data_IF_547482748653
#
_entry.id   IF_547482748653
#
_cell.length_a   1.000
_cell.length_b   1.000
_cell.length_c   1.000
_cell.angle_alpha   90.00
_cell.angle_beta   90.00
_cell.angle_gamma   90.00
#
_symmetry.space_group_name_H-M   'P 1'
#
loop_
_entity.id
_entity.type
_entity.pdbx_description
1 polymer ?
#
# COMPACT_ATOMS: atom_id res chain seq x y z
N UNK A 1 -19.60 -30.25 34.78
CA UNK A 1 -20.57 -28.96 35.29
C UNK A 1 -20.84 -28.32 34.09
N UNK A 2 -21.55 -27.96 33.43
CA UNK A 2 -22.74 -28.26 32.55
C UNK A 2 -22.29 -27.18 31.73
N UNK A 3 -22.37 -27.48 30.54
CA UNK A 3 -23.13 -27.16 28.75
C UNK A 3 -24.58 -26.06 29.15
N UNK A 4 -24.62 -25.04 28.58
CA UNK A 4 -26.03 -24.16 28.52
C UNK A 4 -25.87 -24.30 26.89
N UNK A 5 -26.80 -24.94 26.39
CA UNK A 5 -27.26 -25.17 25.07
C UNK A 5 -28.90 -24.24 25.31
N UNK A 6 -28.72 -22.84 24.51
CA UNK A 6 -30.40 -22.33 24.44
C UNK A 6 -30.54 -22.05 22.74
N UNK A 7 -31.14 -23.24 22.39
CA UNK A 7 -32.46 -23.33 21.39
C UNK A 7 -33.30 -21.89 21.31
N UNK A 8 -33.52 -21.34 20.26
CA UNK A 8 -34.94 -20.75 20.14
C UNK A 8 -35.50 -20.96 18.54
N UNK A 9 -36.68 -21.77 18.91
CA UNK A 9 -37.41 -22.06 17.61
C UNK A 9 -38.30 -20.56 17.21
N UNK A 10 -38.28 -21.40 15.82
CA UNK A 10 -39.37 -21.17 14.88
C UNK A 10 -40.35 -20.02 15.22
N UNK A 11 -41.02 -19.27 14.75
CA UNK A 11 -42.35 -19.19 14.18
C UNK A 11 -42.89 -18.37 12.60
N UNK A 12 -43.20 -19.32 11.75
CA UNK A 12 -43.99 -19.07 10.83
C UNK A 12 -45.17 -18.14 10.29
N UNK A 13 -45.28 -17.19 9.96
CA UNK A 13 -47.26 -16.81 9.69
C UNK A 13 -47.05 -16.70 8.33
N UNK A 14 -47.97 -16.82 7.48
CA UNK A 14 -48.30 -17.12 6.45
C UNK A 14 -49.78 -16.34 7.08
N UNK A 15 -50.01 -15.15 5.89
CA UNK A 15 -50.93 -14.56 5.44
C UNK A 15 -51.16 -13.95 3.83
N UNK A 16 -51.66 -14.50 3.54
CA UNK A 16 -51.98 -14.27 1.79
C UNK A 16 -53.26 -13.08 1.63
N UNK A 17 -53.44 -12.08 1.05
CA UNK A 17 -54.43 -11.26 0.31
C UNK A 17 -53.87 -10.80 -1.35
N UNK A 18 -54.56 -11.15 -1.83
CA UNK A 18 -54.65 -10.72 -3.04
C UNK A 18 -55.62 -9.47 -3.10
N UNK A 19 -55.10 -8.45 -3.94
CA UNK A 19 -56.05 -7.47 -4.47
C UNK A 19 -54.98 -7.31 -6.15
N UNK A 20 -56.36 -7.20 -7.03
CA UNK A 20 -55.86 -6.71 -7.98
C UNK A 20 -56.21 -5.36 -8.47
N UNK A 21 -55.44 -4.74 -9.26
CA UNK A 21 -55.67 -2.97 -9.75
C UNK A 21 -54.86 -3.11 -11.00
N UNK A 22 -55.57 -3.28 -11.99
CA UNK A 22 -55.06 -2.26 -13.35
C UNK A 22 -54.65 -0.91 -13.63
N UNK A 23 -53.27 -0.83 -14.46
CA UNK A 23 -53.51 0.57 -14.64
C UNK A 23 -51.82 0.37 -14.74
N UNK A 24 -52.08 0.81 -16.20
CA UNK A 24 -51.32 1.97 -17.20
C UNK A 24 -49.55 1.62 -17.27
N UNK A 25 -48.87 1.00 -18.76
CA UNK A 25 -47.75 0.87 -19.23
C UNK A 25 -46.99 2.49 -19.18
N UNK A 26 -46.63 2.55 -18.40
CA UNK A 26 -45.86 3.91 -18.73
C UNK A 26 -44.35 3.54 -19.63
N UNK A 27 -43.91 3.50 -20.97
CA UNK A 27 -43.02 3.16 -21.35
C UNK A 27 -41.57 3.55 -20.99
N UNK A 28 -41.26 3.11 -20.21
CA UNK A 28 -39.44 3.29 -19.64
C UNK A 28 -38.43 3.70 -20.85
N UNK A 29 -38.63 4.28 -21.37
CA UNK A 29 -37.23 4.78 -22.04
C UNK A 29 -36.09 3.88 -21.99
N UNK A 30 -35.10 3.38 -22.82
CA UNK A 30 -33.57 2.54 -22.22
C UNK A 30 -33.06 4.03 -22.17
N UNK A 31 -32.46 4.10 -20.64
CA UNK A 31 -31.48 5.25 -20.37
C UNK A 31 -30.08 4.00 -20.72
N UNK A 32 -29.82 5.14 -21.82
CA UNK A 32 -28.70 4.69 -22.61
C UNK A 32 -27.69 4.87 -21.22
N UNK A 33 -27.23 4.08 -20.82
CA UNK A 33 -25.65 3.63 -20.09
C UNK A 33 -24.31 4.43 -20.92
N UNK A 34 -24.03 5.80 -20.41
CA UNK A 34 -23.29 6.43 -21.10
C UNK A 34 -22.09 5.98 -20.33
N UNK A 35 -21.22 4.67 -21.16
CA UNK A 35 -20.14 4.42 -20.77
C UNK A 35 -19.02 5.54 -20.46
N UNK A 36 -18.64 5.16 -19.50
CA UNK A 36 -17.37 6.00 -18.54
C UNK A 36 -16.08 6.47 -19.64
N UNK A 37 -16.19 7.44 -20.34
CA UNK A 37 -15.01 7.90 -21.03
C UNK A 37 -13.89 7.41 -20.15
N UNK A 38 -13.22 6.85 -20.60
CA UNK A 38 -11.65 6.07 -20.27
C UNK A 38 -10.91 7.18 -19.89
N UNK A 39 -10.48 7.78 -18.94
CA UNK A 39 -9.90 8.64 -18.70
C UNK A 39 -8.46 8.38 -19.18
N UNK A 40 -7.38 8.83 -20.13
CA UNK A 40 -6.56 8.59 -20.21
C UNK A 40 -5.83 8.18 -18.86
N UNK A 41 -5.31 6.78 -19.06
CA UNK A 41 -4.50 5.93 -17.43
C UNK A 41 -3.12 7.80 -17.23
N UNK A 42 -2.88 7.83 -16.44
CA UNK A 42 -1.59 8.87 -16.25
C UNK A 42 -0.48 8.37 -16.82
N UNK A 43 0.44 8.95 -17.36
CA UNK A 43 1.57 8.59 -17.84
C UNK A 43 2.77 7.59 -16.33
N UNK A 44 2.84 6.29 -17.48
CA UNK A 44 3.20 5.44 -15.86
C UNK A 44 4.84 6.22 -15.73
N UNK A 45 5.17 6.52 -14.44
CA UNK A 45 6.37 7.10 -14.15
C UNK A 45 7.33 6.12 -14.79
N UNK A 46 8.43 7.31 -14.97
CA UNK A 46 9.96 7.22 -15.04
C UNK A 46 10.29 6.35 -14.09
N UNK A 47 10.65 4.96 -14.03
CA UNK A 47 11.39 4.43 -13.36
C UNK A 47 13.21 5.09 -13.42
N UNK A 48 13.81 5.32 -12.48
CA UNK A 48 15.53 5.27 -12.36
C UNK A 48 16.09 4.34 -11.80
N UNK A 49 16.87 3.47 -12.77
CA UNK A 49 17.61 2.27 -11.82
C UNK A 49 18.96 2.52 -11.39
N UNK A 50 19.67 2.10 -10.70
CA UNK A 50 21.06 2.27 -10.11
C UNK A 50 21.27 0.80 -9.15
N UNK A 51 22.54 0.33 -9.43
CA UNK A 51 22.87 -0.50 -8.14
C UNK A 51 23.44 -0.50 -6.97
N UNK A 52 23.04 1.33 -6.52
CA UNK A 52 23.30 1.75 -5.08
C UNK A 52 22.21 2.76 -5.15
N UNK A 53 21.54 3.05 -3.95
CA UNK A 53 20.93 4.05 -3.67
C UNK A 53 20.63 4.36 -2.17
N UNK A 54 20.70 5.44 -1.74
CA UNK A 54 21.01 6.72 -0.94
C UNK A 54 19.47 7.18 -0.30
N UNK A 55 18.62 6.60 0.70
CA UNK A 55 17.60 6.64 0.75
C UNK A 55 17.66 7.90 2.41
N UNK A 56 17.96 9.31 2.10
CA UNK A 56 18.18 10.33 2.78
C UNK A 56 16.81 10.45 3.80
N UNK A 57 16.63 10.33 5.10
CA UNK A 57 15.00 10.17 5.80
C UNK A 57 15.49 11.37 6.47
N UNK A 58 14.55 12.50 6.55
CA UNK A 58 14.56 14.30 7.09
C UNK A 58 13.05 13.97 7.64
N UNK A 59 13.53 14.64 9.01
CA UNK A 59 12.81 15.12 9.94
C UNK A 59 11.89 14.09 10.52
N UNK A 60 11.34 14.15 11.73
CA UNK A 60 10.65 12.66 12.70
C UNK A 60 9.29 12.51 12.47
N UNK A 61 8.66 11.56 12.87
CA UNK A 61 7.09 11.28 12.11
C UNK A 61 5.80 12.06 13.49
N UNK A 62 5.83 12.89 12.66
CA UNK A 62 4.32 13.55 13.79
C UNK A 62 3.14 12.64 13.73
N UNK A 63 2.68 11.43 13.35
CA UNK A 63 2.11 10.59 13.97
C UNK A 63 2.27 9.14 13.26
N UNK A 64 1.26 8.27 13.84
CA UNK A 64 1.44 6.80 13.35
C UNK A 64 1.38 6.67 11.69
N UNK A 65 2.13 6.00 11.12
CA UNK A 65 1.53 5.72 9.67
C UNK A 65 2.00 4.76 9.25
N UNK A 66 2.09 4.21 7.82
CA UNK A 66 2.91 3.51 7.09
C UNK A 66 3.42 4.51 5.70
N UNK A 67 4.36 3.85 5.63
CA UNK A 67 5.33 4.56 4.55
C UNK A 67 5.36 3.58 3.42
N UNK A 68 4.95 3.37 2.47
CA UNK A 68 5.11 2.11 1.11
C UNK A 68 6.04 2.32 -0.04
N UNK A 69 7.31 2.10 0.22
CA UNK A 69 8.27 1.63 -0.76
C UNK A 69 7.94 1.05 -1.57
N UNK A 70 8.75 0.84 -3.38
CA UNK A 70 8.29 -0.36 -4.22
C UNK A 70 10.24 -0.14 -4.80
N UNK A 71 10.54 -1.31 -4.69
CA UNK A 71 11.72 -1.57 -5.01
C UNK A 71 11.40 -2.34 -6.31
N UNK A 72 11.72 -2.22 -7.37
CA UNK A 72 11.23 -2.40 -9.38
C UNK A 72 13.10 -3.12 -9.38
N UNK A 73 13.12 -4.35 -9.87
CA UNK A 73 14.39 -4.93 -10.38
C UNK A 73 14.12 -4.48 -11.97
N UNK A 74 15.39 -3.98 -13.04
CA UNK A 74 14.92 -3.96 -14.12
C UNK A 74 14.87 -5.42 -15.19
N UNK A 75 13.31 -5.32 -15.27
CA UNK A 75 12.74 -6.74 -16.37
C UNK A 75 12.18 -7.62 -15.37
N UNK A 76 12.43 -7.32 -14.01
CA UNK A 76 11.91 -7.92 -12.79
C UNK A 76 10.41 -7.59 -12.14
N UNK A 77 9.76 -8.22 -11.20
CA UNK A 77 8.53 -7.79 -10.84
C UNK A 77 9.22 -7.13 -9.33
N UNK A 78 7.79 -5.83 -9.19
CA UNK A 78 7.93 -5.31 -8.17
C UNK A 78 7.72 -5.63 -6.88
N UNK A 79 8.33 -5.36 -5.67
CA UNK A 79 8.35 -5.64 -4.64
C UNK A 79 7.94 -4.50 -3.52
N UNK A 80 6.87 -4.42 -2.92
CA UNK A 80 6.19 -3.42 -1.89
C UNK A 80 6.96 -3.93 -0.66
N UNK A 81 7.13 -2.60 0.15
CA UNK A 81 7.81 -2.86 1.08
C UNK A 81 6.95 -1.27 2.51
N UNK A 82 6.13 -2.16 3.38
CA UNK A 82 5.38 -0.96 4.03
C UNK A 82 6.33 -0.99 5.11
N UNK A 83 6.54 0.18 5.54
CA UNK A 83 7.13 0.31 6.81
C UNK A 83 6.40 1.25 7.61
N UNK A 84 5.82 0.98 8.77
CA UNK A 84 5.32 1.06 9.58
C UNK A 84 6.01 1.81 10.60
N UNK A 85 5.77 3.22 10.67
CA UNK A 85 6.80 4.30 11.82
C UNK A 85 5.48 4.70 12.65
N UNK A 86 6.03 4.94 13.99
CA UNK A 86 5.08 5.23 14.97
C UNK A 86 5.58 6.93 15.68
N UNK A 87 4.78 7.97 16.01
CA UNK A 87 4.43 9.05 15.80
C UNK A 87 5.56 9.42 17.35
N UNK A 88 6.46 10.79 17.63
CA UNK A 88 7.63 10.61 18.13
C UNK A 88 8.72 10.16 17.71
N UNK A 89 9.13 9.12 16.10
CA UNK A 89 10.42 8.75 15.85
C UNK A 89 10.96 9.61 15.47
N UNK A 90 12.07 10.23 15.81
CA UNK A 90 13.22 10.97 14.97
C UNK A 90 13.97 10.20 13.93
N UNK A 91 14.29 11.29 13.13
CA UNK A 91 14.96 11.00 11.62
C UNK A 91 15.42 9.39 11.84
N UNK A 92 16.53 9.53 12.45
CA UNK A 92 17.55 7.96 12.89
C UNK A 92 17.19 6.98 13.34
N UNK A 93 15.76 7.39 14.08
CA UNK A 93 14.91 6.36 14.16
C UNK A 93 13.62 5.70 13.39
N UNK A 94 12.99 6.82 12.27
CA UNK A 94 12.51 6.24 11.42
C UNK A 94 13.54 5.69 10.19
N UNK A 95 14.87 5.58 10.05
CA UNK A 95 15.88 5.43 8.89
C UNK A 95 15.82 3.85 9.40
N UNK A 96 16.39 4.39 11.26
CA UNK A 96 16.42 1.97 11.72
C UNK A 96 15.27 1.32 10.77
N UNK A 97 13.62 1.59 11.32
CA UNK A 97 12.68 1.39 10.83
C UNK A 97 12.33 1.11 9.65
N UNK A 98 12.91 2.19 8.30
CA UNK A 98 13.01 1.29 7.11
C UNK A 98 14.19 0.26 6.46
N UNK A 99 15.55 0.72 7.37
CA UNK A 99 16.48 -0.09 7.09
C UNK A 99 16.15 -1.23 7.54
N UNK A 100 15.56 -1.82 8.86
CA UNK A 100 14.67 -3.00 9.20
C UNK A 100 13.94 -3.84 8.60
N UNK A 101 12.89 -3.07 8.02
CA UNK A 101 12.10 -3.57 6.96
C UNK A 101 12.19 -3.87 6.00
N UNK A 102 13.24 -3.19 5.14
CA UNK A 102 13.76 -3.48 3.85
C UNK A 102 14.91 -5.11 4.11
N UNK A 103 15.68 -4.91 4.91
CA UNK A 103 16.41 -6.10 5.63
C UNK A 103 15.32 -7.56 5.84
N UNK A 104 14.25 -7.12 6.38
CA UNK A 104 13.57 -8.41 6.09
C UNK A 104 12.25 -8.76 4.95
N UNK A 105 12.01 -7.56 4.01
CA UNK A 105 11.82 -8.00 2.98
C UNK A 105 12.36 -8.07 2.02
N UNK A 106 13.28 -7.72 1.47
CA UNK A 106 14.25 -8.33 0.42
C UNK A 106 14.98 -9.24 0.77
N UNK A 107 15.68 -9.91 -0.05
CA UNK A 107 16.65 -11.09 -0.36
C UNK A 107 17.52 -10.63 0.01
N UNK A 108 18.42 -10.77 1.26
CA UNK A 108 20.21 -10.69 2.01
C UNK A 108 21.34 -11.30 1.06
N UNK A 109 20.96 -12.07 0.17
CA UNK A 109 21.78 -13.05 -0.80
C UNK A 109 21.95 -11.76 -1.89
N UNK A 110 20.96 -11.07 -2.49
CA UNK A 110 21.09 -10.09 -3.79
C UNK A 110 21.40 -8.68 -3.13
N UNK A 111 20.39 -8.16 -1.89
CA UNK A 111 20.70 -6.88 -1.51
C UNK A 111 21.66 -6.39 -0.15
N UNK A 112 22.48 -5.31 0.06
CA UNK A 112 22.90 -4.84 1.16
C UNK A 112 22.57 -4.24 1.72
N UNK A 113 21.68 -3.86 2.60
CA UNK A 113 21.34 -2.50 3.43
C UNK A 113 21.37 -2.06 5.05
N UNK A 114 22.33 -1.28 4.52
CA UNK A 114 23.17 -0.57 5.76
C UNK A 114 22.93 1.49 6.26
N UNK A 115 22.82 1.39 7.20
CA UNK A 115 22.47 2.11 7.77
C UNK A 115 24.11 3.20 7.53
N UNK A 116 24.12 4.59 7.23
CA UNK A 116 25.12 5.15 6.93
C UNK A 116 25.05 6.96 7.72
N UNK A 117 25.62 7.67 8.35
CA UNK A 117 25.26 8.88 8.95
C UNK A 117 24.23 8.84 10.29
N UNK A 118 23.49 7.67 10.50
CA UNK A 118 21.97 7.95 11.59
C UNK A 118 21.35 7.98 10.85
N UNK A 119 20.96 8.56 9.73
CA UNK A 119 19.47 9.20 9.13
C UNK A 119 19.69 8.63 7.77
N UNK A 120 20.33 7.82 7.18
CA UNK A 120 20.68 7.47 5.88
C UNK A 120 20.21 5.68 5.52
N UNK A 121 19.97 5.41 5.02
CA UNK A 121 19.34 3.71 4.68
C UNK A 121 20.24 3.36 3.21
N UNK A 122 21.50 2.71 3.12
CA UNK A 122 21.73 2.59 1.62
C UNK A 122 21.62 1.14 1.25
N UNK A 123 21.09 1.13 0.24
CA UNK A 123 20.89 -0.09 -0.52
C UNK A 123 20.98 -0.82 -1.45
N UNK A 124 22.46 -1.30 -1.28
CA UNK A 124 23.25 -1.96 -2.70
C UNK A 124 22.79 -2.90 -3.37
N UNK A 125 22.64 -3.50 -4.57
CA UNK A 125 22.49 -4.52 -5.14
C UNK A 125 23.94 -5.34 -5.28
N UNK A 126 24.34 -6.35 -4.80
CA UNK A 126 24.91 -7.48 -4.32
C UNK A 126 25.15 -8.43 -5.49
N UNK A 127 23.71 -8.43 -5.96
CA UNK A 127 23.73 -9.78 -7.36
C UNK A 127 22.52 -9.77 -8.10
N UNK A 128 22.44 -9.34 -9.39
CA UNK A 128 20.98 -9.25 -10.12
C UNK A 128 20.77 -8.22 -10.75
N UNK A 129 20.03 -7.31 -11.94
CA UNK A 129 19.81 -6.09 -12.41
C UNK A 129 19.88 -5.53 -11.45
N UNK A 130 19.83 -4.02 -11.81
CA UNK A 130 19.68 -2.66 -11.19
C UNK A 130 18.40 -2.54 -10.46
N UNK A 131 18.13 -1.80 -9.87
CA UNK A 131 16.48 -1.33 -9.21
C UNK A 131 16.31 -0.10 -9.09
N UNK A 132 14.92 0.12 -9.34
CA UNK A 132 14.51 1.63 -9.08
C UNK A 132 13.79 1.34 -7.74
N UNK A 133 13.78 2.45 -6.43
CA UNK A 133 12.92 2.85 -5.43
C UNK A 133 12.28 3.96 -5.97
N UNK A 134 11.54 3.78 -5.27
CA UNK A 134 10.46 4.81 -5.16
C UNK A 134 9.54 4.37 -3.69
N UNK A 135 9.02 6.07 -3.11
CA UNK A 135 8.02 5.87 -2.26
C UNK A 135 6.42 6.11 -3.23
N UNK A 136 5.57 5.41 -2.60
CA UNK A 136 4.36 5.13 -4.08
C UNK A 136 3.69 5.95 -2.85
N UNK A 137 3.62 5.31 -1.35
CA UNK A 137 2.43 6.24 -0.37
C UNK A 137 2.93 6.65 0.38
N UNK A 138 2.67 7.54 1.23
CA UNK A 138 2.67 8.08 2.93
C UNK A 138 1.65 7.97 3.22
N UNK A 139 0.94 7.99 4.62
CA UNK A 139 0.42 8.24 5.94
C UNK A 139 0.95 8.54 6.75
N UNK A 140 2.33 8.31 6.69
CA UNK A 140 2.94 9.44 7.70
C UNK A 140 2.83 11.16 7.84
N UNK A 141 3.07 11.74 8.36
CA UNK A 141 3.15 13.46 8.61
C UNK A 141 4.67 13.62 9.13
N UNK A 142 5.03 14.33 8.39
CA UNK A 142 6.28 14.48 9.20
C UNK A 142 7.93 14.64 8.44
N UNK A 143 7.66 13.18 8.22
CA UNK A 143 9.19 12.44 7.59
C UNK A 143 8.69 12.48 6.07
N UNK A 144 10.00 12.74 5.64
CA UNK A 144 10.61 13.41 3.72
C UNK A 144 11.33 12.11 3.74
N UNK A 145 11.53 11.49 2.50
CA UNK A 145 12.90 10.54 1.99
C UNK A 145 12.81 11.42 0.81
N UNK A 146 14.24 11.45 0.44
CA UNK A 146 14.99 12.10 -0.67
C UNK A 146 15.64 10.61 -0.90
N UNK A 147 15.53 10.49 -2.42
CA UNK A 147 16.24 9.59 -3.22
C UNK A 147 17.80 9.97 -3.86
N UNK A 148 18.63 9.71 -3.46
CA UNK A 148 19.83 9.91 -4.21
C UNK A 148 20.33 8.27 -5.26
N UNK A 149 20.73 8.21 -6.07
CA UNK A 149 21.65 7.46 -6.98
C UNK A 149 23.38 7.65 -6.79
N UNK A 150 23.73 6.77 -6.43
CA UNK A 150 25.29 6.50 -5.85
C UNK A 150 25.58 5.52 -7.33
#
# INVERSE_FOLDING_TARGET
MPVARISFAVAAVVAALAALAAGAQEQATPATTAEPAAQPAPPAPTLHYSNKWRLQVSEGANNDGVMRFRVTPKGGSAIDVPVSLKKGRGEDGCARDIRDTFKKTLDKDVYKIELDDGEDVLVKVRKGPYVSIELVDSTVKGTRVNFDRE
#
